data_IF_320285986283
#
_entry.id   IF_320285986283
#
_cell.length_a   1.000
_cell.length_b   1.000
_cell.length_c   1.000
_cell.angle_alpha   90.00
_cell.angle_beta   90.00
_cell.angle_gamma   90.00
#
_symmetry.space_group_name_H-M   'P 1'
#
loop_
_entity.id
_entity.type
_entity.pdbx_description
1 polymer ?
#
# COMPACT_ATOMS: atom_id res chain seq x y z
N UNK A 1 13.67 -3.77 -1.22
CA UNK A 1 14.15 -3.15 0.75
C UNK A 1 13.19 -1.71 0.89
N UNK A 2 13.13 -1.16 -0.16
CA UNK A 2 12.26 0.39 0.32
C UNK A 2 10.19 -0.05 0.49
N UNK A 3 10.08 -0.71 -0.09
CA UNK A 3 8.60 -1.27 0.41
C UNK A 3 8.86 -1.82 1.56
N UNK A 4 9.22 -2.95 2.09
CA UNK A 4 9.86 -3.49 3.54
C UNK A 4 10.11 -2.72 4.35
N UNK A 5 11.12 -1.66 4.56
CA UNK A 5 11.05 -0.46 5.72
C UNK A 5 9.77 0.32 5.81
N UNK A 6 8.96 0.79 4.48
CA UNK A 6 8.16 2.13 4.28
C UNK A 6 7.14 1.34 4.48
N UNK A 7 6.58 -0.06 4.76
CA UNK A 7 5.14 -0.73 5.18
C UNK A 7 5.51 -0.94 6.57
N UNK A 8 6.79 -1.19 7.36
CA UNK A 8 7.27 -1.17 8.82
C UNK A 8 7.29 -0.04 9.29
N UNK A 9 7.73 0.70 9.04
CA UNK A 9 7.52 2.51 9.43
C UNK A 9 6.27 3.01 9.64
N UNK A 10 5.29 2.85 8.65
CA UNK A 10 3.51 2.95 8.38
C UNK A 10 2.84 1.83 9.74
N UNK A 11 3.09 1.09 9.87
CA UNK A 11 2.96 -0.35 11.44
C UNK A 11 3.60 0.20 12.28
N UNK A 12 4.71 1.50 12.74
CA UNK A 12 4.98 2.10 13.58
C UNK A 12 4.38 3.05 13.85
N UNK A 13 4.10 4.25 13.29
CA UNK A 13 3.50 5.26 13.35
C UNK A 13 1.79 4.99 13.70
N UNK A 14 1.44 5.70 14.13
CA UNK A 14 -0.41 5.46 14.41
C UNK A 14 -0.83 6.17 13.79
N UNK A 15 -1.99 6.36 12.61
CA UNK A 15 -2.77 6.91 12.16
C UNK A 15 -3.54 7.32 12.90
N UNK A 16 -4.48 8.65 12.65
CA UNK A 16 -5.91 8.91 12.98
C UNK A 16 -7.01 7.77 13.58
N UNK A 17 -7.58 7.79 14.46
CA UNK A 17 -8.77 6.62 15.11
C UNK A 17 -9.77 6.79 14.49
N UNK A 18 -10.65 6.07 13.80
CA UNK A 18 -11.69 6.03 12.99
C UNK A 18 -13.29 6.91 14.06
N UNK A 19 -12.58 7.02 15.50
CA UNK A 19 -13.73 7.58 16.35
C UNK A 19 -12.98 8.91 16.86
N UNK A 20 -14.08 9.84 16.66
CA UNK A 20 -13.39 11.11 16.52
C UNK A 20 -12.96 11.38 18.53
N UNK A 21 -13.21 11.35 19.16
CA UNK A 21 -13.70 10.98 20.51
C UNK A 21 -11.94 10.86 20.65
N UNK A 22 -11.12 10.41 20.11
CA UNK A 22 -10.07 9.82 20.58
C UNK A 22 -8.76 10.88 20.39
N UNK A 23 -7.75 11.35 21.72
CA UNK A 23 -6.72 12.33 21.14
C UNK A 23 -5.35 11.41 20.91
N UNK A 24 -5.41 11.68 19.60
CA UNK A 24 -3.88 11.52 18.39
C UNK A 24 -3.47 12.11 18.26
N UNK A 25 -1.61 12.06 17.87
CA UNK A 25 -0.60 12.78 17.60
C UNK A 25 -0.76 12.91 16.03
N UNK A 26 -0.52 14.32 16.05
CA UNK A 26 -0.55 14.38 14.58
C UNK A 26 0.99 14.80 13.70
N UNK A 27 1.69 14.50 14.72
CA UNK A 27 3.03 13.74 14.30
C UNK A 27 2.95 12.42 13.67
N UNK A 28 2.62 11.46 14.59
CA UNK A 28 2.65 10.11 14.09
C UNK A 28 1.60 9.75 12.87
N UNK A 29 0.69 10.71 13.06
CA UNK A 29 -0.13 10.37 11.66
C UNK A 29 0.07 11.07 10.64
N UNK A 30 0.98 11.95 10.50
CA UNK A 30 1.29 12.61 9.05
C UNK A 30 2.40 11.53 8.81
N UNK A 31 3.32 11.07 10.34
CA UNK A 31 4.82 10.28 9.65
C UNK A 31 3.91 8.99 9.26
N UNK A 32 2.63 8.03 9.52
CA UNK A 32 2.19 7.08 8.71
C UNK A 32 1.99 7.39 7.62
N UNK A 33 0.93 8.65 7.69
CA UNK A 33 0.74 9.09 5.76
C UNK A 33 1.61 9.19 4.68
N UNK A 34 2.84 9.83 5.10
CA UNK A 34 4.17 9.43 4.16
C UNK A 34 4.99 8.38 4.18
N UNK A 35 4.82 7.05 5.16
CA UNK A 35 5.25 6.41 4.86
C UNK A 35 4.13 5.08 4.26
N UNK A 36 3.12 5.56 4.41
CA UNK A 36 2.05 4.15 3.34
C UNK A 36 1.77 4.95 2.61
N UNK A 37 2.16 6.03 1.93
CA UNK A 37 2.50 6.93 0.11
C UNK A 37 3.47 6.31 -0.08
N UNK A 38 4.83 6.41 0.39
CA UNK A 38 6.02 5.48 -0.16
C UNK A 38 6.00 4.40 -0.01
N UNK A 39 5.19 3.62 0.87
CA UNK A 39 4.83 1.61 0.42
C UNK A 39 4.50 1.73 -0.66
N UNK A 40 2.83 2.33 -1.12
CA UNK A 40 2.40 2.33 -2.39
C UNK A 40 2.71 2.81 -3.49
N UNK A 41 3.81 3.72 -3.57
CA UNK A 41 4.81 3.60 -4.39
C UNK A 41 5.93 3.28 -4.72
N UNK A 42 6.72 2.66 -3.64
CA UNK A 42 7.75 1.08 -4.19
C UNK A 42 7.24 -0.45 -4.14
N UNK A 43 5.62 -0.25 -3.76
CA UNK A 43 5.37 -1.12 -4.59
C UNK A 43 5.32 -1.40 -6.01
N UNK A 44 4.03 -0.10 -6.20
CA UNK A 44 4.20 -0.22 -7.94
C UNK A 44 4.62 0.01 -8.78
N UNK A 45 6.74 0.57 -7.92
CA UNK A 45 7.63 0.49 -9.29
C UNK A 45 8.12 -0.81 -8.91
N UNK A 46 8.08 -1.77 -8.02
CA UNK A 46 8.50 -2.49 -7.90
C UNK A 46 7.64 -3.92 -8.93
N UNK A 47 5.98 -3.61 -8.94
CA UNK A 47 5.18 -4.54 -9.53
C UNK A 47 6.04 -4.00 -11.20
N UNK A 48 5.87 -2.79 -11.71
CA UNK A 48 6.21 -2.21 -12.97
C UNK A 48 7.51 -2.71 -13.32
N UNK A 49 8.72 -2.95 -12.65
CA UNK A 49 9.99 -3.22 -12.75
C UNK A 49 9.71 -4.87 -12.97
N UNK A 50 8.59 -5.27 -12.13
CA UNK A 50 8.87 -7.17 -12.58
C UNK A 50 7.80 -7.44 -13.81
N UNK A 51 6.97 -6.31 -14.17
CA UNK A 51 6.08 -6.58 -15.64
C UNK A 51 7.47 -6.40 -17.17
N UNK A 52 8.86 -6.03 -16.46
CA UNK A 52 9.38 -5.26 -17.63
C UNK A 52 10.39 -6.42 -17.79
N UNK A 53 10.48 -7.71 -16.48
CA UNK A 53 11.39 -8.93 -16.27
C UNK A 53 10.33 -9.84 -16.53
N UNK A 54 9.22 -10.23 -17.37
CA UNK A 54 8.32 -11.27 -17.14
C UNK A 54 8.48 -12.11 -18.14
N UNK A 55 8.80 -13.34 -17.66
CA UNK A 55 9.20 -14.30 -18.99
C UNK A 55 8.08 -15.27 -19.54
N UNK A 56 7.12 -15.46 -18.53
CA UNK A 56 5.62 -15.80 -18.89
C UNK A 56 4.70 -14.64 -18.93
N UNK A 57 3.76 -15.00 -20.06
CA UNK A 57 2.56 -14.39 -20.38
C UNK A 57 1.73 -13.82 -18.54
N UNK A 58 1.77 -15.42 -18.16
CA UNK A 58 0.95 -15.38 -16.92
C UNK A 58 1.86 -14.89 -15.91
N UNK A 59 2.54 -14.54 -15.43
CA UNK A 59 3.56 -13.54 -14.64
C UNK A 59 2.97 -11.96 -15.12
N UNK A 60 3.12 -11.75 -16.52
CA UNK A 60 2.75 -10.34 -16.98
C UNK A 60 1.75 -10.09 -16.58
N UNK A 61 0.58 -10.69 -16.35
CA UNK A 61 -1.26 -11.00 -16.39
C UNK A 61 -0.99 -10.44 -14.82
N UNK A 62 -0.55 -11.17 -14.30
CA UNK A 62 -0.80 -10.83 -12.47
C UNK A 62 -0.12 -9.23 -11.92
N UNK A 63 0.95 -9.35 -12.40
CA UNK A 63 1.71 -8.64 -12.10
C UNK A 63 0.44 -6.69 -12.84
N UNK A 64 0.30 -6.93 -13.78
CA UNK A 64 -0.82 -6.22 -14.30
C UNK A 64 -2.18 -6.27 -13.45
N UNK A 65 -2.64 -7.23 -13.12
CA UNK A 65 -3.68 -7.18 -12.05
C UNK A 65 -3.56 -6.71 -10.91
N UNK A 66 -2.37 -7.03 -10.44
CA UNK A 66 -1.63 -6.28 -8.74
C UNK A 66 -1.62 -4.75 -8.94
N UNK A 67 -0.82 -4.41 -10.20
CA UNK A 67 -0.70 -2.81 -10.38
C UNK A 67 -2.12 -2.41 -10.60
N UNK A 68 -3.14 -2.62 -11.08
CA UNK A 68 -4.46 -2.00 -11.30
C UNK A 68 -5.53 -2.12 -9.82
N UNK A 69 -5.04 -3.15 -9.15
CA UNK A 69 -5.77 -3.15 -7.57
C UNK A 69 -5.45 -2.02 -7.00
N UNK A 70 -3.76 -1.87 -6.75
CA UNK A 70 -3.36 -0.81 -6.12
C UNK A 70 -3.87 0.44 -6.27
N UNK A 71 -3.40 0.78 -8.04
CA UNK A 71 -3.96 2.03 -8.14
C UNK A 71 -5.37 2.44 -7.85
N UNK A 72 -6.40 1.75 -7.92
CA UNK A 72 -7.55 1.26 -7.68
C UNK A 72 -8.05 1.66 -6.21
N UNK A 73 -6.97 1.03 -5.25
CA UNK A 73 -7.39 1.18 -3.51
C UNK A 73 -6.44 2.35 -3.33
N UNK A 74 -5.36 3.06 -4.04
CA UNK A 74 -5.36 4.26 -4.00
C UNK A 74 -6.04 5.30 -4.32
N UNK A 75 -6.99 5.36 -5.57
CA UNK A 75 -7.97 6.10 -5.87
C UNK A 75 -8.85 5.99 -5.02
N UNK A 76 -9.12 4.89 -4.36
CA UNK A 76 -10.08 4.93 -3.15
C UNK A 76 -9.69 5.59 -1.61
N UNK A 77 -8.65 5.22 -1.60
CA UNK A 77 -7.94 5.87 -0.29
C UNK A 77 -8.61 7.31 -0.35
N UNK A 78 -7.93 7.82 -1.27
CA UNK A 78 -7.85 9.08 -1.53
C UNK A 78 -9.71 9.67 -1.33
N UNK A 79 -10.34 9.49 -1.97
CA UNK A 79 -11.78 9.53 -2.07
C UNK A 79 -12.71 8.82 -0.81
N UNK A 80 -12.35 8.11 -0.11
CA UNK A 80 -13.18 7.54 0.84
C UNK A 80 -13.00 7.87 2.09
N UNK A 81 -13.31 9.80 2.64
CA UNK A 81 -12.85 10.17 4.05
C UNK A 81 -13.53 9.46 5.32
N UNK A 82 -14.58 8.55 5.33
CA UNK A 82 -15.04 7.95 6.86
C UNK A 82 -14.34 6.42 6.57
N UNK A 83 -13.99 5.76 5.79
CA UNK A 83 -13.03 4.03 5.91
C UNK A 83 -11.56 4.11 5.21
N UNK A 84 -10.80 5.16 5.17
CA UNK A 84 -9.62 5.29 5.01
C UNK A 84 -8.80 4.53 5.27
N UNK A 85 -8.56 3.88 6.73
CA UNK A 85 -7.49 2.75 7.11
C UNK A 85 -7.88 2.08 6.99
N UNK A 86 -9.45 0.91 6.35
CA UNK A 86 -9.43 0.03 5.81
C UNK A 86 -9.23 -0.25 4.64
N UNK A 87 -9.31 1.01 3.33
CA UNK A 87 -8.65 0.62 2.05
C UNK A 87 -7.33 0.78 2.53
N UNK A 88 -6.24 1.31 3.27
CA UNK A 88 -4.87 1.30 3.28
C UNK A 88 -4.66 -0.02 4.08
N UNK A 89 -5.34 -0.85 4.63
CA UNK A 89 -4.93 -2.11 5.07
C UNK A 89 -5.14 -3.02 4.17
N UNK A 90 -5.89 -2.88 3.06
CA UNK A 90 -6.38 -3.92 1.88
C UNK A 90 -5.35 -3.97 0.80
N UNK A 91 -4.80 -2.85 0.47
CA UNK A 91 -3.82 -2.17 -0.12
C UNK A 91 -2.66 -3.15 0.11
N UNK A 92 -2.09 -2.89 1.52
CA UNK A 92 -1.48 -3.60 2.00
C UNK A 92 -1.23 -5.05 2.26
N UNK A 93 -2.04 -5.49 2.38
CA UNK A 93 -2.93 -6.78 2.52
C UNK A 93 -2.14 -7.49 0.31
N UNK A 94 -2.87 -6.89 -0.07
CA UNK A 94 -2.78 -7.01 -1.56
C UNK A 94 -1.37 -7.02 -1.98
N UNK A 95 -0.65 -6.14 -1.42
CA UNK A 95 1.35 -6.18 -1.79
C UNK A 95 2.19 -7.39 -0.62
N UNK A 96 1.47 -7.64 0.06
CA UNK A 96 1.88 -8.71 0.78
C UNK A 96 1.28 -10.22 0.15
N UNK A 97 0.23 -10.53 -0.77
CA UNK A 97 -0.04 -11.36 -1.03
C UNK A 97 1.08 -11.65 -2.76
N UNK A 98 1.08 -11.01 -3.50
CA UNK A 98 1.99 -10.38 -4.30
C UNK A 98 3.30 -10.82 -4.27
N UNK A 99 3.46 -10.17 -3.11
CA UNK A 99 4.87 -11.24 -2.75
C UNK A 99 5.13 -12.40 -2.37
N UNK A 100 4.40 -13.10 -1.81
CA UNK A 100 3.99 -14.49 -1.64
C UNK A 100 3.55 -15.24 -2.47
N UNK A 101 2.82 -14.79 -3.46
CA UNK A 101 2.29 -15.90 -4.94
C UNK A 101 3.41 -15.41 -5.88
N UNK A 102 4.54 -14.51 -6.00
CA UNK A 102 5.13 -14.27 -7.09
C UNK A 102 6.68 -14.12 -6.44
N UNK A 103 7.01 -14.25 -5.97
CA UNK A 103 8.58 -14.98 -4.47
C UNK A 103 8.14 -15.66 -3.86
#
# INVERSE_FOLDING_TARGET
MLYAISISLSGIFCTKPFFESDDYSHFEDRAHSVFANLTGISFSLGVAVRMVFAEFLVDFVLNTVFLLLVLVGSIAFSKVSSRRGIVQRGIFFLGFLWLVILY
#
